data_IF_911497970455
#
_entry.id   IF_911497970455
#
_cell.length_a   1.000
_cell.length_b   1.000
_cell.length_c   1.000
_cell.angle_alpha   90.00
_cell.angle_beta   90.00
_cell.angle_gamma   90.00
#
_symmetry.space_group_name_H-M   'P 1'
#
loop_
_entity.id
_entity.type
_entity.pdbx_description
1 polymer ?
#
# COMPACT_ATOMS: atom_id res chain seq x y z
N UNK A 1 59.03 0.16 -39.43
CA UNK A 1 59.16 -0.77 -38.34
C UNK A 1 58.94 -0.84 -37.06
N UNK A 2 57.24 -0.78 -36.89
CA UNK A 2 56.79 -1.15 -35.65
C UNK A 2 56.93 0.37 -34.35
N UNK A 3 55.96 0.60 -34.24
CA UNK A 3 54.29 0.30 -32.85
C UNK A 3 55.25 1.35 -31.91
N UNK A 4 54.97 2.54 -31.31
CA UNK A 4 54.75 2.65 -29.72
C UNK A 4 53.43 3.94 -30.17
N UNK A 5 52.21 3.55 -30.22
CA UNK A 5 51.25 3.99 -29.92
C UNK A 5 50.36 2.58 -28.84
N UNK A 6 51.06 2.77 -27.91
CA UNK A 6 50.29 2.00 -26.99
C UNK A 6 50.48 2.43 -25.93
N UNK A 7 49.62 3.23 -24.93
CA UNK A 7 49.11 3.94 -23.89
C UNK A 7 47.97 4.32 -23.53
N UNK A 8 46.82 3.42 -24.16
CA UNK A 8 45.89 4.61 -23.90
C UNK A 8 44.25 3.46 -24.13
N UNK A 9 44.93 2.26 -23.00
CA UNK A 9 43.47 1.49 -23.24
C UNK A 9 43.51 0.75 -21.75
N UNK A 10 42.86 0.59 -21.13
CA UNK A 10 42.53 -0.18 -19.53
C UNK A 10 43.03 0.78 -18.43
N UNK A 11 41.58 1.12 -18.50
CA UNK A 11 41.06 1.25 -16.74
C UNK A 11 40.10 1.71 -16.59
N UNK A 12 38.76 1.27 -17.52
CA UNK A 12 37.02 2.15 -17.03
C UNK A 12 36.53 0.54 -16.68
N UNK A 13 36.88 0.15 -15.35
CA UNK A 13 36.54 -0.67 -14.64
C UNK A 13 35.15 -0.53 -14.36
N UNK A 14 33.85 -0.96 -14.99
CA UNK A 14 33.11 -0.43 -14.50
C UNK A 14 32.67 -0.96 -13.07
N UNK A 15 32.33 0.20 -12.38
CA UNK A 15 31.78 0.37 -11.00
C UNK A 15 30.37 -0.47 -10.61
N UNK A 16 30.84 -2.11 -11.03
CA UNK A 16 29.48 -2.88 -10.49
C UNK A 16 29.04 -2.87 -9.15
N UNK A 17 28.12 -1.59 -9.10
CA UNK A 17 27.53 -1.49 -7.34
C UNK A 17 27.09 -2.78 -7.26
N UNK A 18 27.14 -3.42 -5.99
CA UNK A 18 26.49 -4.71 -5.65
C UNK A 18 25.09 -4.23 -5.23
N UNK A 19 24.49 -5.39 -6.11
CA UNK A 19 22.94 -5.41 -6.28
C UNK A 19 22.91 -6.18 -4.87
N UNK A 20 21.98 -6.15 -4.24
CA UNK A 20 21.58 -6.76 -2.86
C UNK A 20 19.37 -6.88 -3.36
N UNK A 21 19.66 -8.16 -3.47
CA UNK A 21 18.67 -9.05 -3.30
C UNK A 21 17.87 -9.31 -2.22
N UNK A 22 16.23 -8.53 -1.91
CA UNK A 22 15.57 -9.14 -1.10
C UNK A 22 14.08 -9.29 -1.03
N UNK A 23 13.39 -10.40 -0.06
CA UNK A 23 12.75 -11.10 0.26
C UNK A 23 12.10 -10.49 0.98
N UNK A 24 10.27 -10.66 0.88
CA UNK A 24 10.02 -10.17 2.18
C UNK A 24 8.51 -10.39 2.09
N UNK A 25 8.13 -11.83 3.24
CA UNK A 25 7.26 -12.10 3.40
C UNK A 25 5.76 -11.32 4.72
N UNK A 26 5.04 -11.15 3.81
CA UNK A 26 3.88 -10.37 4.72
C UNK A 26 2.65 -11.33 5.13
N UNK A 27 2.17 -11.22 6.17
CA UNK A 27 0.74 -11.93 6.68
C UNK A 27 -0.06 -10.19 6.97
N UNK A 28 -1.40 -10.15 6.47
CA UNK A 28 -2.39 -8.75 6.59
C UNK A 28 -3.16 -9.41 6.49
N UNK A 29 -4.31 -8.10 6.02
CA UNK A 29 -5.76 -7.90 6.07
C UNK A 29 -5.98 -7.20 4.96
N UNK A 30 -6.71 -7.51 3.88
CA UNK A 30 -7.29 -6.79 2.79
C UNK A 30 -8.86 -6.69 3.32
N UNK A 31 -8.92 -5.06 3.47
CA UNK A 31 -10.41 -5.30 3.91
C UNK A 31 -11.55 -4.29 2.61
N UNK A 32 -12.36 -4.85 2.29
CA UNK A 32 -13.49 -3.59 1.33
C UNK A 32 -14.91 -3.72 1.84
N UNK A 33 -14.82 -2.19 1.66
CA UNK A 33 -16.22 -1.95 1.62
C UNK A 33 -16.83 -1.40 0.46
N UNK A 34 -18.25 -1.30 0.36
CA UNK A 34 -18.96 -0.38 -0.47
C UNK A 34 -20.15 0.66 -0.19
N UNK A 35 -20.20 0.77 1.32
CA UNK A 35 -20.94 1.46 1.98
C UNK A 35 -20.59 2.90 1.74
N UNK A 36 -21.66 3.95 1.71
CA UNK A 36 -21.21 5.20 2.28
C UNK A 36 -20.91 5.65 3.65
N UNK A 37 -19.52 5.50 4.16
CA UNK A 37 -19.00 5.51 6.26
C UNK A 37 -19.54 6.82 6.41
N UNK A 38 -20.26 7.82 5.43
CA UNK A 38 -19.76 9.66 5.81
C UNK A 38 -21.47 9.19 5.97
N UNK A 39 -22.60 8.98 5.12
CA UNK A 39 -24.06 9.22 5.43
C UNK A 39 -24.75 8.09 6.28
N UNK A 40 -24.54 7.25 6.26
CA UNK A 40 -25.39 6.04 7.17
C UNK A 40 -25.33 6.43 8.45
N UNK A 41 -24.38 6.60 8.95
CA UNK A 41 -23.83 6.47 10.37
C UNK A 41 -24.25 7.97 11.27
N UNK A 42 -23.98 8.55 10.39
CA UNK A 42 -24.17 9.98 10.96
C UNK A 42 -25.85 10.80 11.48
N UNK A 43 -26.54 10.07 10.68
CA UNK A 43 -28.24 10.75 10.34
C UNK A 43 -28.51 9.66 10.95
N UNK A 44 -28.96 8.03 11.54
CA UNK A 44 -29.69 7.10 11.82
C UNK A 44 -29.13 7.01 13.29
N UNK A 45 -27.81 7.13 13.64
CA UNK A 45 -27.90 7.24 15.00
C UNK A 45 -27.59 8.08 15.93
N UNK A 46 -27.37 9.53 15.28
CA UNK A 46 -27.86 10.96 15.87
C UNK A 46 -29.21 10.67 16.49
N UNK A 47 -30.30 10.76 15.84
CA UNK A 47 -31.82 10.91 16.26
C UNK A 47 -31.99 9.75 17.24
N UNK A 48 -31.62 8.33 17.24
CA UNK A 48 -32.02 7.34 18.09
C UNK A 48 -31.12 7.69 19.50
N UNK A 49 -30.02 8.17 19.29
CA UNK A 49 -29.27 8.45 20.57
C UNK A 49 -29.10 10.01 20.67
N UNK A 50 -29.20 10.77 20.03
CA UNK A 50 -29.69 12.86 20.31
C UNK A 50 -31.20 11.93 21.80
N UNK A 51 -31.91 11.50 21.55
CA UNK A 51 -32.95 11.15 22.80
C UNK A 51 -32.40 10.23 23.65
N UNK A 52 -31.14 9.83 23.49
CA UNK A 52 -30.95 8.86 24.96
C UNK A 52 -29.54 9.51 25.75
N UNK A 53 -29.16 10.37 24.70
CA UNK A 53 -27.68 10.88 25.02
C UNK A 53 -28.03 12.85 26.22
N UNK A 54 -29.34 12.68 26.08
CA UNK A 54 -29.87 14.22 27.13
C UNK A 54 -29.78 13.91 28.27
N UNK A 55 -29.46 12.29 28.55
CA UNK A 55 -29.73 11.87 30.53
C UNK A 55 -28.16 11.38 31.14
N UNK A 56 -27.04 11.15 30.40
CA UNK A 56 -25.98 10.66 31.06
C UNK A 56 -24.87 11.15 30.49
N UNK A 57 -23.28 11.53 31.12
CA UNK A 57 -22.13 11.25 30.66
C UNK A 57 -21.83 9.64 30.07
N UNK A 58 -22.08 8.80 30.68
CA UNK A 58 -22.13 7.09 30.70
C UNK A 58 -22.68 6.86 29.13
N UNK A 59 -23.59 7.44 28.86
CA UNK A 59 -24.00 7.85 27.56
C UNK A 59 -23.22 7.57 26.30
N UNK A 60 -22.71 9.12 26.55
CA UNK A 60 -21.70 9.64 25.66
C UNK A 60 -20.31 8.52 25.32
N UNK A 61 -20.72 7.92 26.64
CA UNK A 61 -18.92 6.92 26.09
C UNK A 61 -19.70 5.65 25.43
N UNK A 62 -20.62 5.34 25.79
CA UNK A 62 -21.55 4.27 24.51
C UNK A 62 -21.38 4.86 23.73
N UNK A 63 -22.31 5.56 22.99
CA UNK A 63 -21.88 6.56 21.98
C UNK A 63 -20.44 6.12 21.09
N UNK A 64 -19.47 6.81 21.76
CA UNK A 64 -18.40 6.88 21.28
C UNK A 64 -17.96 5.03 21.00
N UNK A 65 -18.25 4.02 21.95
CA UNK A 65 -18.08 2.37 21.50
C UNK A 65 -18.38 2.12 20.30
N UNK A 66 -20.07 2.77 20.56
CA UNK A 66 -20.99 2.31 19.50
C UNK A 66 -20.52 2.72 17.76
N UNK A 67 -20.27 3.91 17.70
CA UNK A 67 -19.46 4.42 16.63
C UNK A 67 -18.30 3.76 16.09
N UNK A 68 -17.38 3.09 17.34
CA UNK A 68 -16.12 2.86 16.63
C UNK A 68 -16.50 1.14 16.55
N UNK A 69 -17.35 0.39 17.01
CA UNK A 69 -17.63 -0.67 16.55
C UNK A 69 -18.70 -0.94 15.05
N UNK A 70 -19.45 -0.26 15.03
CA UNK A 70 -20.31 -0.13 13.40
C UNK A 70 -19.71 0.24 12.53
N UNK A 71 -18.63 0.47 12.95
CA UNK A 71 -17.48 1.10 11.37
C UNK A 71 -16.58 -0.19 11.18
N UNK A 72 -16.35 -0.47 11.91
CA UNK A 72 -16.02 -1.90 11.83
C UNK A 72 -16.48 -2.99 11.09
N UNK A 73 -17.79 -3.47 11.66
CA UNK A 73 -18.56 -4.64 10.87
C UNK A 73 -19.12 -4.38 9.66
N UNK A 74 -18.87 -3.00 8.74
CA UNK A 74 -19.18 -2.62 7.39
C UNK A 74 -17.88 -3.17 6.56
N UNK A 75 -16.91 -3.77 6.71
CA UNK A 75 -15.81 -4.10 6.13
C UNK A 75 -15.84 -5.46 6.09
N UNK A 76 -15.30 -5.62 4.86
CA UNK A 76 -15.43 -7.27 4.84
C UNK A 76 -13.99 -7.57 4.64
N UNK A 77 -13.31 -8.10 5.64
CA UNK A 77 -11.81 -8.47 5.83
C UNK A 77 -11.40 -9.71 5.77
N UNK A 78 -10.50 -10.25 4.83
CA UNK A 78 -9.79 -10.70 4.55
C UNK A 78 -8.61 -10.69 4.83
N UNK A 79 -8.07 -12.18 5.26
CA UNK A 79 -6.56 -12.55 5.39
C UNK A 79 -5.74 -12.15 3.91
N UNK A 80 -4.68 -11.97 3.90
CA UNK A 80 -4.07 -11.68 2.45
C UNK A 80 -2.49 -12.41 2.82
N UNK A 81 -2.00 -12.96 2.36
CA UNK A 81 -0.53 -12.85 2.38
C UNK A 81 0.37 -12.84 0.86
N UNK A 82 1.48 -11.33 1.05
CA UNK A 82 2.29 -10.27 0.23
C UNK A 82 3.61 -11.12 0.39
N UNK A 83 3.65 -11.42 -0.89
CA UNK A 83 5.60 -11.51 -0.99
C UNK A 83 5.96 -10.54 -2.19
N UNK A 84 7.25 -9.60 -1.50
CA UNK A 84 7.96 -8.70 -1.92
C UNK A 84 9.00 -9.09 -2.56
N UNK A 85 9.77 -8.34 -3.63
CA UNK A 85 10.65 -8.70 -4.42
C UNK A 85 11.26 -7.74 -4.26
N UNK A 86 12.71 -6.87 -3.50
CA UNK A 86 13.06 -5.71 -3.63
C UNK A 86 15.12 -6.19 -4.37
N UNK A 87 14.96 -5.13 -5.73
CA UNK A 87 16.50 -4.81 -5.86
C UNK A 87 16.96 -3.68 -5.47
N UNK A 88 17.97 -3.50 -5.01
CA UNK A 88 18.23 -2.80 -4.08
C UNK A 88 20.16 -2.22 -4.70
N UNK A 89 20.55 -1.24 -5.36
CA UNK A 89 22.01 -1.27 -4.36
C UNK A 89 22.39 -1.02 -3.20
N UNK A 90 23.40 -2.04 -2.65
CA UNK A 90 23.90 -2.02 -1.34
C UNK A 90 25.04 -1.50 -0.76
N UNK A 91 25.70 -0.84 -2.04
CA UNK A 91 26.08 0.34 -1.58
C UNK A 91 26.17 1.85 -1.84
N UNK A 92 25.16 1.90 -1.94
CA UNK A 92 24.28 3.74 -2.62
C UNK A 92 23.48 3.54 -1.65
N UNK A 93 22.67 2.45 -1.26
CA UNK A 93 21.31 2.42 -0.51
C UNK A 93 20.11 2.98 -1.40
N UNK A 94 20.33 2.62 -3.00
CA UNK A 94 19.17 2.92 -3.49
C UNK A 94 18.59 1.91 -4.40
N UNK A 95 17.07 2.34 -4.29
CA UNK A 95 16.29 1.34 -4.59
C UNK A 95 16.31 1.23 -6.37
N UNK A 96 16.32 0.43 -6.75
CA UNK A 96 16.17 -0.43 -8.20
C UNK A 96 14.71 -1.00 -8.71
N UNK A 97 14.41 -1.76 -7.55
CA UNK A 97 12.99 -2.01 -8.29
C UNK A 97 12.49 -3.13 -7.05
N UNK A 98 10.85 -2.79 -7.49
CA UNK A 98 9.48 -3.85 -6.65
C UNK A 98 9.24 -4.21 -7.50
N UNK A 99 8.93 -5.85 -6.84
CA UNK A 99 8.03 -6.29 -8.08
C UNK A 99 7.04 -7.56 -6.41
N UNK A 100 5.47 -7.16 -6.55
CA UNK A 100 4.99 -8.05 -5.08
C UNK A 100 3.60 -8.43 -5.71
N UNK A 101 3.39 -9.65 -5.11
CA UNK A 101 2.30 -10.36 -5.39
C UNK A 101 1.74 -10.82 -4.34
N UNK A 102 0.23 -10.34 -4.23
CA UNK A 102 -0.60 -10.87 -3.56
C UNK A 102 -1.74 -11.87 -3.78
N UNK A 103 -2.16 -12.54 -2.49
CA UNK A 103 -2.86 -13.51 -2.44
C UNK A 103 -3.91 -13.60 -1.00
N UNK A 104 -4.82 -13.36 -1.64
CA UNK A 104 -5.36 -13.69 -3.21
C UNK A 104 -5.57 -12.29 -3.60
N UNK A 105 -5.35 -12.58 -5.16
CA UNK A 105 -4.79 -11.11 -5.86
C UNK A 105 -6.04 -10.14 -5.77
N UNK A 106 -6.13 -9.12 -5.51
CA UNK A 106 -7.22 -8.20 -5.11
C UNK A 106 -7.16 -6.94 -6.36
N UNK A 107 -8.47 -6.95 -7.08
CA UNK A 107 -9.24 -6.97 -8.13
C UNK A 107 -8.76 -5.46 -8.77
N UNK A 108 -8.81 -4.36 -7.41
CA UNK A 108 -8.59 -2.76 -7.08
C UNK A 108 -7.00 -2.18 -6.93
N UNK A 109 -6.29 -3.67 -7.23
CA UNK A 109 -5.13 -2.57 -7.42
C UNK A 109 -4.35 -2.82 -8.50
N UNK A 110 -3.97 -1.49 -9.24
CA UNK A 110 -3.41 -1.03 -10.20
C UNK A 110 -1.89 -1.39 -10.34
N UNK A 111 -1.48 -2.33 -11.23
CA UNK A 111 0.18 -2.52 -11.05
C UNK A 111 0.82 -1.37 -11.82
N UNK A 112 0.15 -1.22 -12.93
CA UNK A 112 0.42 0.25 -13.13
C UNK A 112 0.40 1.50 -12.72
N UNK A 113 0.43 1.61 -11.68
CA UNK A 113 0.20 2.73 -11.30
C UNK A 113 1.81 3.71 -10.95
N UNK A 114 1.78 4.98 -11.12
CA UNK A 114 3.02 5.88 -11.23
C UNK A 114 3.27 5.79 -9.41
N UNK A 115 5.02 5.40 -9.65
CA UNK A 115 5.55 5.12 -8.22
C UNK A 115 6.57 6.41 -8.35
N UNK A 116 6.97 6.57 -6.70
CA UNK A 116 8.02 7.39 -6.31
C UNK A 116 9.10 6.49 -5.42
N UNK A 117 10.46 6.33 -5.25
CA UNK A 117 10.50 5.96 -4.06
C UNK A 117 11.50 7.05 -3.49
N UNK A 118 11.31 6.52 -1.77
CA UNK A 118 12.43 7.68 -1.12
C UNK A 118 13.39 6.35 -0.17
N UNK A 119 14.17 7.35 -0.19
CA UNK A 119 14.93 6.39 0.66
C UNK A 119 15.35 7.49 2.17
N UNK A 120 15.39 6.43 3.18
CA UNK A 120 15.48 7.09 4.67
C UNK A 120 16.76 6.53 4.76
N UNK A 121 17.31 7.19 6.11
CA UNK A 121 18.54 6.76 6.86
C UNK A 121 18.53 5.10 7.40
N UNK A 122 17.04 4.29 7.24
CA UNK A 122 16.45 2.84 7.95
C UNK A 122 16.07 2.36 6.96
N UNK A 123 15.83 2.33 5.86
CA UNK A 123 15.18 1.61 5.05
C UNK A 123 14.59 2.67 3.16
N UNK A 124 13.79 1.83 2.75
CA UNK A 124 13.03 2.32 1.79
C UNK A 124 12.02 1.98 1.60
N UNK A 125 10.94 3.42 1.12
CA UNK A 125 9.89 3.79 0.85
C UNK A 125 9.39 3.68 -0.35
N UNK A 126 8.53 2.90 -0.95
CA UNK A 126 8.44 2.94 -2.53
C UNK A 126 6.41 3.03 -2.52
N UNK A 127 5.95 4.33 -2.89
CA UNK A 127 4.58 4.56 -2.79
C UNK A 127 4.32 4.46 -4.19
N UNK A 128 3.56 3.63 -4.76
CA UNK A 128 2.12 4.07 -5.70
C UNK A 128 1.59 4.34 -6.03
N UNK A 129 0.92 5.45 -6.22
CA UNK A 129 -0.42 6.05 -6.23
C UNK A 129 -0.95 6.55 -7.79
N UNK A 130 -2.22 7.07 -7.84
CA UNK A 130 -2.53 7.66 -9.01
C UNK A 130 -3.47 8.93 -8.55
N UNK A 131 -3.55 9.84 -9.31
CA UNK A 131 -4.00 11.06 -9.41
C UNK A 131 -5.82 11.25 -9.58
N UNK A 132 -6.23 12.17 -8.10
CA UNK A 132 -8.06 11.99 -8.46
C UNK A 132 -8.04 12.12 -9.46
N UNK A 133 -9.48 11.87 -9.92
CA UNK A 133 -10.12 11.99 -11.30
C UNK A 133 -9.40 11.11 -12.48
N UNK A 134 -8.49 10.41 -12.12
CA UNK A 134 -8.47 9.39 -12.79
C UNK A 134 -9.16 8.23 -12.90
N UNK A 135 -9.24 7.87 -14.80
CA UNK A 135 -9.97 6.73 -14.42
C UNK A 135 -9.19 5.29 -14.08
N UNK A 136 -9.97 4.12 -13.15
CA UNK A 136 -9.21 3.18 -12.76
C UNK A 136 -9.16 2.15 -14.37
N UNK A 137 -7.65 1.92 -14.23
CA UNK A 137 -7.65 0.91 -15.85
C UNK A 137 -8.02 -0.04 -15.61
N UNK A 138 -8.80 -0.94 -14.86
CA UNK A 138 -9.11 -1.92 -14.92
C UNK A 138 -10.87 -2.05 -15.07
N UNK A 139 -11.42 -0.60 -14.51
CA UNK A 139 -12.74 -0.75 -14.12
C UNK A 139 -12.95 1.05 -14.88
N UNK A 140 -13.12 1.14 -15.84
CA UNK A 140 -13.69 1.91 -16.50
C UNK A 140 -14.65 3.25 -15.80
N UNK A 141 -15.25 2.47 -15.18
CA UNK A 141 -16.75 3.00 -14.44
C UNK A 141 -16.49 3.72 -13.57
N UNK A 142 -15.04 3.82 -12.80
CA UNK A 142 -14.72 4.38 -11.56
C UNK A 142 -13.64 5.57 -11.81
N UNK A 143 -13.81 6.33 -11.46
CA UNK A 143 -13.02 7.39 -11.14
C UNK A 143 -11.66 6.85 -9.85
N UNK A 144 -10.66 7.67 -9.69
CA UNK A 144 -9.88 7.90 -8.17
C UNK A 144 -10.36 8.98 -7.32
N UNK A 145 -10.83 8.51 -6.19
CA UNK A 145 -10.97 9.95 -5.27
C UNK A 145 -9.61 9.59 -4.75
N UNK A 146 -8.92 8.50 -4.11
CA UNK A 146 -7.34 8.39 -3.38
C UNK A 146 -7.02 7.24 -3.83
N UNK A 147 -5.63 7.00 -4.12
CA UNK A 147 -5.00 6.00 -3.90
C UNK A 147 -3.71 6.33 -4.11
N UNK A 148 -2.93 5.51 -2.51
CA UNK A 148 -1.66 5.23 -2.31
C UNK A 148 -1.61 3.48 -2.01
N UNK A 149 -0.69 3.02 -2.40
CA UNK A 149 0.25 1.93 -1.81
C UNK A 149 1.20 2.07 -1.49
N UNK A 150 1.71 1.89 -0.32
CA UNK A 150 2.97 2.20 0.39
C UNK A 150 3.29 0.93 0.52
N UNK A 151 5.13 0.53 0.05
CA UNK A 151 5.47 -0.51 0.66
C UNK A 151 7.01 -0.47 1.33
N UNK A 152 7.05 -0.82 2.12
CA UNK A 152 8.44 -0.11 3.06
C UNK A 152 9.58 -1.66 3.46
N UNK A 153 10.26 -1.54 3.70
CA UNK A 153 11.28 -2.60 4.23
C UNK A 153 12.29 -1.24 5.06
N UNK A 154 13.21 -1.97 6.23
CA UNK A 154 13.84 -1.73 7.07
C UNK A 154 15.24 -2.45 7.01
N UNK A 155 16.38 -2.00 6.98
CA UNK A 155 17.44 -2.42 6.84
C UNK A 155 18.13 -3.47 7.99
N UNK A 156 18.06 -2.78 9.15
CA UNK A 156 18.63 -3.13 10.51
C UNK A 156 17.66 -3.90 10.98
N UNK A 157 16.32 -4.28 10.84
CA UNK A 157 15.23 -4.90 11.27
C UNK A 157 15.13 -6.10 10.79
N UNK A 158 15.38 -5.87 9.31
CA UNK A 158 14.92 -6.82 8.31
C UNK A 158 13.62 -7.16 8.31
N UNK A 159 12.85 -5.62 8.95
CA UNK A 159 10.73 -5.61 8.87
C UNK A 159 10.81 -5.21 7.51
N UNK A 160 9.89 -5.64 6.54
CA UNK A 160 8.76 -5.75 5.67
C UNK A 160 7.10 -4.96 6.06
N UNK A 161 6.76 -3.84 5.26
CA UNK A 161 5.51 -3.74 5.91
C UNK A 161 5.02 -3.13 4.24
N UNK A 162 3.60 -2.88 4.00
CA UNK A 162 2.64 -2.67 3.11
C UNK A 162 1.54 -1.97 3.68
N UNK A 163 1.11 -1.09 3.46
CA UNK A 163 0.21 -0.55 3.47
C UNK A 163 -1.11 0.44 2.60
N UNK A 164 -1.85 0.05 2.34
CA UNK A 164 -2.43 0.53 0.44
C UNK A 164 -4.19 1.51 1.34
N UNK A 165 -4.39 2.68 0.57
CA UNK A 165 -5.68 3.12 0.58
C UNK A 165 -6.25 3.06 -0.95
N UNK A 166 -7.45 3.18 -0.98
CA UNK A 166 -8.07 3.31 -2.27
C UNK A 166 -9.55 2.79 -2.50
N UNK A 167 -9.61 4.74 -2.76
CA UNK A 167 -11.02 5.15 -2.83
C UNK A 167 -11.58 5.33 -4.13
N UNK A 168 -12.79 4.87 -4.60
CA UNK A 168 -13.03 4.78 -5.98
C UNK A 168 -14.51 5.46 -6.32
N UNK A 169 -14.92 6.17 -7.21
CA UNK A 169 -16.01 6.95 -7.29
C UNK A 169 -16.81 6.29 -8.45
N UNK A 170 -17.89 5.53 -8.86
CA UNK A 170 -18.14 5.72 -9.79
C UNK A 170 -18.67 7.12 -10.89
N UNK A 171 -18.54 7.14 -11.48
CA UNK A 171 -18.43 8.19 -13.00
C UNK A 171 -19.84 8.65 -13.10
N UNK A 172 -21.14 7.34 -12.63
CA UNK A 172 -22.87 7.53 -12.73
C UNK A 172 -23.28 8.63 -11.79
N UNK A 173 -22.13 9.29 -10.87
CA UNK A 173 -22.75 10.00 -9.62
C UNK A 173 -23.05 9.51 -8.55
N UNK A 174 -23.78 8.64 -9.03
CA UNK A 174 -24.33 7.27 -7.65
C UNK A 174 -23.36 7.29 -6.40
N UNK A 175 -23.56 7.71 -5.57
CA UNK A 175 -22.31 8.13 -4.10
C UNK A 175 -22.97 6.21 -3.68
N UNK A 176 -23.80 5.39 -3.98
CA UNK A 176 -24.55 4.18 -3.29
C UNK A 176 -23.11 3.12 -4.14
N UNK A 177 -22.62 2.64 -2.91
CA UNK A 177 -21.61 1.01 -3.56
C UNK A 177 -20.24 1.70 -4.25
N UNK A 178 -20.02 2.56 -3.59
CA UNK A 178 -18.21 3.33 -4.03
C UNK A 178 -17.83 2.57 -3.13
N UNK A 179 -16.36 1.50 -3.95
CA UNK A 179 -15.29 0.89 -3.42
C UNK A 179 -14.09 1.43 -2.34
N UNK A 180 -13.82 0.77 -1.42
CA UNK A 180 -12.95 1.97 -0.82
C UNK A 180 -12.43 0.38 -0.13
N UNK A 181 -10.72 0.69 -0.04
CA UNK A 181 -10.10 -0.82 0.08
C UNK A 181 -9.13 -0.01 0.78
N UNK A 182 -9.12 -0.57 2.20
CA UNK A 182 -7.71 -1.12 2.61
C UNK A 182 -6.59 -1.97 2.93
N UNK A 183 -5.55 -2.04 2.60
CA UNK A 183 -4.53 -2.70 2.98
C UNK A 183 -3.43 -2.84 3.81
N UNK A 184 -2.98 -3.78 5.28
CA UNK A 184 -2.24 -3.74 5.44
C UNK A 184 -1.91 -5.21 6.15
N UNK A 185 -0.33 -5.26 5.94
CA UNK A 185 0.43 -6.42 6.16
C UNK A 185 1.81 -6.11 6.67
N UNK A 186 2.34 -6.89 7.31
CA UNK A 186 3.91 -7.29 7.90
C UNK A 186 4.52 -8.12 8.12
N UNK A 187 5.91 -8.30 7.98
CA UNK A 187 6.65 -9.58 8.36
C UNK A 187 8.06 -9.17 8.13
N UNK A 188 8.58 -10.25 7.65
CA UNK A 188 10.00 -10.53 8.50
C UNK A 188 10.78 -10.82 6.70
N UNK A 189 11.56 -9.73 6.53
CA UNK A 189 12.55 -9.65 5.02
C UNK A 189 14.10 -10.14 5.09
N UNK A 190 14.10 -11.51 4.24
CA UNK A 190 15.58 -12.16 4.21
C UNK A 190 15.79 -11.70 2.78
N UNK A 191 17.18 -12.16 2.79
CA UNK A 191 18.46 -12.57 1.93
C UNK A 191 17.56 -13.28 0.99
N UNK A 192 17.17 -12.49 -0.69
CA UNK A 192 16.93 -13.23 -1.82
C UNK A 192 17.58 -14.92 -2.29
N UNK A 193 17.33 -16.25 -1.63
CA UNK A 193 17.80 -16.92 -2.10
C UNK A 193 16.91 -17.62 -3.27
N UNK A 194 17.89 -18.33 -4.59
CA UNK A 194 17.01 -19.30 -5.60
C UNK A 194 17.35 -20.59 -4.72
N UNK A 195 15.79 -21.34 -4.53
CA UNK A 195 15.36 -22.70 -3.91
C UNK A 195 15.91 -23.72 -4.60
N UNK A 196 15.44 -23.31 -5.91
CA UNK A 196 15.25 -24.62 -7.43
C UNK A 196 16.76 -24.27 -8.56
#
# INVERSE_FOLDING_TARGET
MKVRFFLLCFLVFPVFGKTSKILCELDGIYSVTYKDIKKTYLSEGIEIFKNLARQTQQSLFLLQRAKTNFAEEDWQKDKIYIVQYWEVDSEEELFKSLKFTLEPSPIWINPDASWSATNSTTGITVEHSMDAEQTHPIFPDYEVEAYSISNTFNWYTGKGQISGDIWLNKKDGTKNKNPKIEISASGICETQKKKF
#
